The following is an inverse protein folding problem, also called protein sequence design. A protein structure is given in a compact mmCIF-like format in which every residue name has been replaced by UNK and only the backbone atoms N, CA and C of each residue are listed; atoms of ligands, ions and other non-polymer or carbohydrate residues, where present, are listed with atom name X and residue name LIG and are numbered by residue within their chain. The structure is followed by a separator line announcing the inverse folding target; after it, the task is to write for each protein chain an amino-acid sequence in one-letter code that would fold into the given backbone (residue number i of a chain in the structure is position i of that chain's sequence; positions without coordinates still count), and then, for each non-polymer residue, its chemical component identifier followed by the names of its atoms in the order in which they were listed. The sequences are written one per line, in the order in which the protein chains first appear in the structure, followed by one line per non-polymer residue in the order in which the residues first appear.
data_IF_081590682441
#
_entry.id   IF_081590682441
#
_cell.length_a   1.000
_cell.length_b   1.000
_cell.length_c   1.000
_cell.angle_alpha   90.00
_cell.angle_beta   90.00
_cell.angle_gamma   90.00
#
_symmetry.space_group_name_H-M   'P 1'
#
loop_
_entity.id
_entity.type
_entity.pdbx_description
1 polymer ?
#
# COMPACT_ATOMS: atom_id res chain seq x y z
N UNK A 1 -22.89 10.79 -11.77
CA UNK A 1 -23.35 10.73 -13.09
C UNK A 1 -22.50 11.47 -13.69
N UNK A 2 -21.29 10.32 -14.84
CA UNK A 2 -21.43 8.63 -15.32
C UNK A 2 -20.35 7.85 -15.17
N UNK A 3 -20.30 7.10 -14.36
CA UNK A 3 -18.70 6.39 -14.38
C UNK A 3 -18.74 5.56 -16.28
N UNK A 4 -17.88 6.38 -16.87
CA UNK A 4 -17.97 5.07 -18.32
C UNK A 4 -17.27 4.08 -17.77
N UNK A 5 -17.99 3.31 -17.34
CA UNK A 5 -17.58 1.90 -17.62
C UNK A 5 -17.28 1.88 -18.98
N UNK A 6 -16.32 1.68 -19.38
CA UNK A 6 -15.38 0.59 -20.64
C UNK A 6 -15.59 -0.54 -20.42
N UNK A 7 -16.61 -0.95 -20.27
CA UNK A 7 -16.69 -2.30 -20.28
C UNK A 7 -16.17 -2.70 -22.48
N UNK A 8 -15.03 -2.56 -22.61
CA UNK A 8 -14.77 -2.97 -23.88
C UNK A 8 -14.95 -4.47 -24.15
N UNK A 9 -16.25 -4.76 -24.89
CA UNK A 9 -16.63 -5.97 -25.13
C UNK A 9 -15.91 -7.00 -26.11
N UNK A 10 -15.31 -7.62 -24.94
CA UNK A 10 -13.86 -8.06 -25.25
C UNK A 10 -13.67 -9.62 -26.27
N UNK A 11 -14.75 -9.45 -26.60
CA UNK A 11 -15.43 -10.20 -28.23
C UNK A 11 -15.56 -9.26 -29.48
N UNK A 12 -15.76 -7.77 -29.31
CA UNK A 12 -15.11 -6.77 -30.05
C UNK A 12 -14.28 -6.59 -30.79
N UNK A 13 -13.13 -6.92 -29.81
CA UNK A 13 -11.53 -6.50 -30.08
C UNK A 13 -11.19 -7.42 -30.86
N UNK A 14 -11.27 -8.66 -29.98
CA UNK A 14 -11.29 -10.53 -30.71
C UNK A 14 -11.32 -10.10 -32.25
N UNK A 15 -12.95 -10.03 -32.81
CA UNK A 15 -13.27 -9.29 -34.15
C UNK A 15 -12.77 -8.81 -34.80
N UNK A 16 -12.44 -7.46 -34.23
CA UNK A 16 -11.69 -6.78 -34.75
C UNK A 16 -10.34 -6.86 -35.18
N UNK A 17 -9.54 -7.81 -34.35
CA UNK A 17 -8.17 -8.73 -34.60
C UNK A 17 -8.05 -9.73 -35.69
N UNK A 18 -9.42 -10.36 -35.59
CA UNK A 18 -9.43 -11.30 -36.40
C UNK A 18 -9.51 -11.16 -38.07
N UNK A 19 -10.22 -9.97 -37.96
CA UNK A 19 -10.80 -9.03 -39.61
C UNK A 19 -9.19 -8.38 -39.70
N UNK A 20 -8.36 -8.11 -38.93
CA UNK A 20 -7.27 -7.25 -39.01
C UNK A 20 -5.97 -8.74 -40.07
N UNK A 21 -6.00 -9.61 -39.01
CA UNK A 21 -5.50 -11.14 -39.55
C UNK A 21 -5.41 -11.31 -40.66
N UNK A 22 -7.00 -11.76 -41.28
CA UNK A 22 -7.08 -12.28 -42.23
C UNK A 22 -6.81 -10.68 -43.49
N UNK A 23 -6.94 -9.61 -42.82
CA UNK A 23 -6.07 -8.34 -44.09
C UNK A 23 -4.62 -8.81 -44.06
N UNK A 24 -3.95 -8.76 -42.80
CA UNK A 24 -2.64 -8.70 -43.01
C UNK A 24 -2.08 -10.08 -43.74
N UNK A 25 -2.73 -11.53 -43.61
CA UNK A 25 -2.45 -12.12 -44.68
C UNK A 25 -2.94 -12.27 -45.94
N UNK A 26 -3.30 -11.24 -46.32
CA UNK A 26 -3.89 -10.98 -47.97
C UNK A 26 -2.84 -9.95 -48.73
N UNK A 27 -2.57 -8.94 -47.38
CA UNK A 27 -1.72 -8.06 -48.07
C UNK A 27 -0.26 -8.70 -47.50
N UNK A 28 0.20 -9.42 -46.97
CA UNK A 28 1.56 -10.23 -46.39
C UNK A 28 1.75 -10.92 -47.74
N UNK A 29 0.85 -11.58 -48.81
CA UNK A 29 1.16 -13.02 -49.90
C UNK A 29 1.11 -12.09 -51.22
N UNK A 30 0.29 -10.68 -50.99
CA UNK A 30 0.22 -10.07 -52.09
C UNK A 30 2.03 -9.23 -52.34
N UNK A 31 2.25 -8.48 -51.20
CA UNK A 31 3.44 -8.17 -50.89
C UNK A 31 4.84 -8.88 -51.61
N UNK A 32 4.26 -10.19 -50.79
CA UNK A 32 5.56 -11.46 -51.68
C UNK A 32 5.43 -11.84 -52.82
N UNK A 33 4.07 -11.39 -53.55
CA UNK A 33 4.64 -11.55 -55.42
C UNK A 33 4.80 -10.30 -55.76
N UNK A 34 4.27 -9.38 -55.13
CA UNK A 34 4.93 -7.91 -55.73
C UNK A 34 6.48 -7.70 -55.44
N UNK A 35 7.08 -8.25 -54.11
CA UNK A 35 8.64 -8.07 -54.39
C UNK A 35 9.54 -8.92 -54.65
N UNK A 36 8.63 -10.42 -55.54
CA UNK A 36 9.51 -11.16 -55.90
C UNK A 36 9.38 -11.13 -57.86
N UNK A 37 8.62 -9.78 -58.21
CA UNK A 37 8.51 -9.39 -59.71
C UNK A 37 9.13 -8.08 -59.31
N UNK A 38 10.23 -7.73 -58.66
CA UNK A 38 10.98 -6.48 -58.46
C UNK A 38 10.06 -5.22 -58.29
N UNK A 39 8.96 -5.24 -57.69
CA UNK A 39 8.02 -4.25 -57.14
C UNK A 39 7.16 -3.69 -58.64
N UNK A 40 6.93 -4.55 -59.47
CA UNK A 40 6.46 -4.52 -60.59
C UNK A 40 5.27 -5.02 -61.19
N UNK A 41 4.49 -4.28 -60.87
CA UNK A 41 2.54 -5.42 -60.83
C UNK A 41 2.60 -5.55 -62.45
N UNK A 42 3.06 -5.47 -63.69
CA UNK A 42 3.15 -5.83 -64.84
C UNK A 42 3.58 -6.42 -65.25
N UNK A 43 4.47 -7.19 -64.31
CA UNK A 43 5.90 -7.97 -64.61
C UNK A 43 5.08 -9.57 -64.10
N UNK A 44 4.09 -9.54 -63.29
CA UNK A 44 3.34 -10.89 -62.71
C UNK A 44 2.74 -11.53 -63.80
N UNK A 45 3.02 -12.63 -63.98
CA UNK A 45 2.49 -13.33 -64.89
C UNK A 45 0.70 -13.84 -64.54
N UNK A 46 -0.23 -13.85 -65.15
CA UNK A 46 -1.82 -13.80 -64.87
C UNK A 46 -1.97 -14.97 -63.80
N UNK A 47 -1.48 -16.00 -64.67
CA UNK A 47 -1.36 -17.35 -63.90
C UNK A 47 -0.97 -17.13 -62.12
N UNK A 48 0.19 -16.90 -61.51
CA UNK A 48 -0.08 -16.75 -60.35
C UNK A 48 -0.64 -15.48 -59.70
N UNK A 49 -1.43 -14.60 -60.46
CA UNK A 49 -2.09 -13.93 -59.63
C UNK A 49 -3.44 -14.79 -59.60
N UNK A 50 -3.75 -15.17 -60.47
CA UNK A 50 -5.01 -16.57 -60.26
C UNK A 50 -4.77 -17.18 -59.14
N UNK A 51 -3.83 -17.81 -59.12
CA UNK A 51 -3.17 -18.98 -57.89
C UNK A 51 -3.41 -18.10 -56.94
N UNK A 52 -3.11 -16.96 -56.23
CA UNK A 52 -3.11 -16.01 -55.40
C UNK A 52 -4.66 -15.77 -54.99
N UNK A 53 -5.59 -15.37 -55.63
CA UNK A 53 -6.94 -15.04 -55.66
C UNK A 53 -7.85 -16.15 -55.12
N UNK A 54 -7.02 -17.56 -55.52
CA UNK A 54 -7.75 -18.85 -55.24
C UNK A 54 -7.55 -19.05 -54.08
N UNK A 55 -6.33 -19.06 -53.56
CA UNK A 55 -5.27 -19.84 -52.34
C UNK A 55 -5.89 -19.20 -51.27
N UNK A 56 -5.24 -18.18 -51.39
CA UNK A 56 -5.46 -16.58 -50.09
C UNK A 56 -6.43 -16.68 -49.70
N UNK A 57 -7.42 -16.42 -49.79
CA UNK A 57 -8.68 -15.86 -49.33
C UNK A 57 -9.10 -17.27 -48.33
N UNK A 58 -8.91 -18.28 -48.96
CA UNK A 58 -9.30 -20.02 -48.08
C UNK A 58 -8.12 -20.36 -47.23
N UNK A 59 -6.97 -20.02 -47.56
CA UNK A 59 -5.78 -20.13 -46.52
C UNK A 59 -6.07 -19.05 -45.11
N UNK A 60 -6.42 -17.75 -45.62
CA UNK A 60 -6.55 -16.79 -44.51
C UNK A 60 -7.81 -17.15 -43.60
N UNK A 61 -8.91 -17.64 -44.16
CA UNK A 61 -10.27 -18.45 -43.42
C UNK A 61 -9.94 -19.44 -42.56
N UNK A 62 -8.90 -20.32 -42.96
CA UNK A 62 -8.36 -21.90 -42.64
C UNK A 62 -7.92 -20.78 -41.08
N UNK A 63 -6.93 -19.89 -41.43
CA UNK A 63 -5.90 -19.28 -39.97
C UNK A 63 -6.91 -18.61 -38.97
N UNK A 64 -8.02 -18.72 -38.63
CA UNK A 64 -8.81 -17.90 -38.13
C UNK A 64 -9.07 -18.93 -36.82
N UNK A 65 -9.69 -19.99 -37.15
CA UNK A 65 -10.13 -21.09 -36.09
C UNK A 65 -8.55 -21.50 -35.77
N UNK A 66 -7.13 -21.69 -36.46
CA UNK A 66 -5.99 -22.46 -35.67
C UNK A 66 -5.72 -21.17 -34.83
N UNK A 67 -5.79 -19.51 -35.52
CA UNK A 67 -5.35 -18.55 -34.19
C UNK A 67 -5.96 -18.62 -33.18
N UNK A 68 -7.26 -18.58 -33.49
CA UNK A 68 -8.14 -18.86 -32.01
C UNK A 68 -8.12 -20.24 -31.26
N UNK A 69 -7.40 -21.43 -31.83
CA UNK A 69 -7.09 -22.58 -31.32
C UNK A 69 -6.28 -22.25 -29.93
N UNK A 70 -5.20 -21.25 -30.55
CA UNK A 70 -3.71 -20.90 -30.42
C UNK A 70 -3.76 -19.99 -29.12
N UNK A 71 -5.36 -19.22 -28.65
CA UNK A 71 -5.29 -18.73 -28.16
C UNK A 71 -5.42 -17.19 -28.12
N UNK A 72 -5.12 -16.93 -29.98
CA UNK A 72 -4.30 -15.61 -30.11
C UNK A 72 -5.08 -14.52 -29.73
N UNK A 73 -6.34 -14.79 -29.58
CA UNK A 73 -7.42 -13.85 -29.33
C UNK A 73 -8.00 -13.11 -28.22
N UNK A 74 -7.40 -13.91 -27.15
CA UNK A 74 -7.71 -14.13 -25.98
C UNK A 74 -7.12 -13.01 -24.93
N UNK A 75 -5.70 -12.98 -25.67
CA UNK A 75 -5.11 -11.96 -25.11
C UNK A 75 -5.52 -10.52 -24.63
N UNK A 76 -5.02 -9.79 -23.83
CA UNK A 76 -5.01 -7.99 -23.69
C UNK A 76 -3.93 -7.63 -24.52
N UNK A 77 -4.24 -7.05 -25.45
CA UNK A 77 -3.56 -6.58 -26.60
C UNK A 77 -2.09 -5.13 -25.79
N UNK A 78 -3.08 -4.87 -24.67
CA UNK A 78 -2.09 -3.83 -24.16
C UNK A 78 -0.77 -4.41 -23.04
N UNK A 79 -1.06 -5.82 -22.47
CA UNK A 79 -0.71 -6.48 -21.83
C UNK A 79 0.54 -7.67 -22.71
N UNK A 80 0.85 -7.77 -23.86
CA UNK A 80 0.91 -8.59 -24.43
C UNK A 80 2.60 -8.96 -24.00
N UNK A 81 2.43 -9.89 -23.25
CA UNK A 81 3.67 -10.77 -22.88
C UNK A 81 4.79 -11.38 -24.23
N UNK A 82 5.75 -11.58 -24.21
CA UNK A 82 6.54 -12.09 -24.74
C UNK A 82 6.51 -13.45 -24.84
N UNK A 83 5.97 -14.42 -24.36
CA UNK A 83 4.98 -15.36 -24.20
C UNK A 83 3.93 -15.25 -24.98
N UNK A 84 3.60 -14.80 -25.52
CA UNK A 84 2.05 -14.35 -26.43
C UNK A 84 3.05 -14.23 -27.91
N UNK A 85 3.98 -13.23 -28.19
CA UNK A 85 4.69 -12.67 -28.99
C UNK A 85 5.40 -14.40 -29.63
N UNK A 86 5.81 -15.25 -28.84
CA UNK A 86 6.61 -15.82 -29.35
C UNK A 86 5.69 -17.19 -29.94
N UNK A 87 4.24 -17.81 -29.49
CA UNK A 87 3.16 -18.02 -29.63
C UNK A 87 2.66 -17.83 -30.83
N UNK A 88 2.51 -16.53 -31.02
CA UNK A 88 1.65 -15.70 -32.06
C UNK A 88 2.92 -16.31 -33.64
N UNK A 89 4.01 -15.75 -33.30
CA UNK A 89 5.30 -16.36 -34.35
C UNK A 89 5.79 -17.77 -34.64
N UNK A 90 5.54 -17.96 -33.73
CA UNK A 90 5.24 -20.14 -34.24
C UNK A 90 4.38 -20.74 -34.95
N UNK A 91 3.16 -19.68 -34.29
CA UNK A 91 1.69 -20.40 -34.97
C UNK A 91 1.49 -19.87 -36.76
N UNK A 92 2.39 -18.76 -36.45
CA UNK A 92 2.57 -18.38 -38.28
C UNK A 92 3.34 -19.05 -38.92
N UNK A 93 4.45 -19.38 -38.52
CA UNK A 93 5.49 -19.99 -39.39
C UNK A 93 5.04 -21.55 -39.56
N UNK A 94 4.17 -21.99 -38.59
CA UNK A 94 3.84 -23.19 -38.66
C UNK A 94 2.72 -23.68 -39.85
N UNK A 95 1.79 -22.50 -39.93
CA UNK A 95 0.56 -22.32 -41.01
C UNK A 95 0.84 -21.86 -41.96
N UNK A 96 2.17 -21.00 -42.18
CA UNK A 96 2.64 -21.02 -43.47
C UNK A 96 3.51 -21.66 -44.29
N UNK A 97 4.37 -22.83 -43.08
CA UNK A 97 4.63 -23.63 -43.99
C UNK A 97 4.00 -24.72 -44.51
N UNK A 98 2.75 -24.84 -44.03
CA UNK A 98 2.09 -26.02 -44.16
C UNK A 98 1.58 -25.42 -45.97
N UNK A 99 1.01 -23.92 -45.71
CA UNK A 99 0.47 -23.30 -47.28
C UNK A 99 1.58 -23.79 -47.97
N UNK A 100 2.74 -23.38 -47.70
CA UNK A 100 3.89 -23.63 -48.57
C UNK A 100 3.67 -25.14 -49.16
N UNK A 101 3.51 -25.62 -48.29
CA UNK A 101 3.94 -27.19 -48.65
C UNK A 101 2.44 -27.58 -49.25
N UNK A 102 1.29 -26.89 -49.16
CA UNK A 102 -0.15 -27.98 -49.78
C UNK A 102 0.13 -26.59 -51.74
N UNK A 103 0.45 -25.43 -51.30
CA UNK A 103 0.85 -24.49 -52.71
C UNK A 103 1.70 -25.45 -53.63
N UNK A 104 2.75 -25.88 -53.14
CA UNK A 104 3.88 -25.96 -53.82
C UNK A 104 3.85 -27.91 -54.60
N UNK A 105 2.83 -28.50 -54.11
CA UNK A 105 2.64 -29.68 -54.46
C UNK A 105 1.40 -30.03 -55.03
N UNK A 106 0.19 -29.42 -54.31
CA UNK A 106 -0.76 -29.68 -55.33
C UNK A 106 -1.63 -28.39 -55.94
N UNK A 107 -1.12 -27.23 -56.06
CA UNK A 107 -1.97 -26.12 -56.64
C UNK A 107 -0.62 -25.20 -57.63
N UNK A 108 -0.23 -25.75 -58.13
CA UNK A 108 1.20 -25.37 -59.23
C UNK A 108 2.50 -24.79 -58.65
N UNK A 109 3.54 -24.56 -59.13
CA UNK A 109 4.79 -24.31 -58.60
C UNK A 109 4.83 -22.95 -59.03
N UNK A 110 4.47 -22.46 -57.42
CA UNK A 110 4.81 -21.34 -57.25
C UNK A 110 6.22 -21.12 -56.85
N UNK A 111 6.81 -19.96 -57.04
CA UNK A 111 8.31 -19.72 -56.85
C UNK A 111 8.82 -20.19 -55.19
N UNK A 112 9.38 -20.62 -54.84
CA UNK A 112 10.23 -20.37 -53.41
C UNK A 112 9.79 -19.12 -52.77
N UNK A 113 10.61 -18.03 -53.37
CA UNK A 113 10.81 -16.47 -52.55
C UNK A 113 9.15 -16.34 -52.88
N UNK A 114 8.23 -16.80 -53.30
CA UNK A 114 6.80 -16.05 -53.18
C UNK A 114 6.71 -16.92 -51.56
N UNK A 115 6.68 -18.00 -51.05
CA UNK A 115 6.60 -18.41 -49.61
C UNK A 115 7.22 -18.38 -48.70
N UNK A 116 8.72 -17.57 -48.63
CA UNK A 116 9.74 -17.11 -48.35
C UNK A 116 9.19 -15.87 -47.74
N UNK A 117 8.71 -14.99 -48.55
CA UNK A 117 8.83 -13.44 -48.77
C UNK A 117 7.17 -13.53 -47.62
N UNK A 118 6.03 -14.43 -48.32
CA UNK A 118 5.00 -14.49 -47.32
C UNK A 118 4.76 -14.51 -45.94
N UNK A 119 5.67 -16.17 -45.78
CA UNK A 119 5.86 -16.31 -44.23
C UNK A 119 6.58 -15.18 -43.59
N UNK A 120 7.79 -14.59 -43.79
CA UNK A 120 8.09 -13.65 -43.03
C UNK A 120 7.12 -12.53 -42.81
N UNK A 121 6.83 -11.92 -44.36
CA UNK A 121 5.82 -10.53 -43.76
C UNK A 121 4.68 -11.19 -43.01
N UNK A 122 4.10 -12.18 -43.53
CA UNK A 122 2.87 -12.42 -42.22
C UNK A 122 3.22 -12.52 -41.35
N UNK A 123 4.71 -13.24 -40.49
CA UNK A 123 4.96 -13.04 -39.23
C UNK A 123 5.39 -11.92 -38.64
N UNK A 124 5.85 -11.18 -39.67
CA UNK A 124 6.46 -9.31 -39.23
C UNK A 124 4.68 -8.63 -38.96
N UNK A 125 3.96 -8.89 -39.87
CA UNK A 125 2.66 -8.07 -39.53
C UNK A 125 1.74 -8.64 -38.54
N UNK A 126 1.62 -9.88 -38.13
CA UNK A 126 0.85 -10.78 -36.73
C UNK A 126 1.73 -10.50 -35.60
N UNK A 127 3.02 -10.14 -35.47
CA UNK A 127 3.53 -9.49 -34.51
C UNK A 127 3.47 -7.76 -34.21
N UNK A 128 3.64 -7.24 -35.24
CA UNK A 128 3.62 -5.98 -35.58
C UNK A 128 2.17 -5.40 -34.73
N UNK A 129 0.78 -6.16 -35.29
CA UNK A 129 -0.20 -5.96 -34.60
C UNK A 129 -0.37 -5.97 -33.31
N UNK A 130 0.30 -6.80 -32.22
CA UNK A 130 0.14 -7.26 -31.51
C UNK A 130 1.05 -6.33 -30.06
N UNK A 131 2.31 -6.15 -31.30
CA UNK A 131 3.08 -5.14 -30.18
C UNK A 131 2.86 -3.73 -30.12
N UNK A 132 1.98 -2.85 -31.54
CA UNK A 132 1.85 -1.51 -32.00
C UNK A 132 0.95 -0.62 -30.90
N UNK A 133 -0.43 -1.53 -30.51
CA UNK A 133 -0.90 -0.93 -29.61
C UNK A 133 -0.35 -0.98 -27.70
N UNK A 134 0.96 -1.36 -27.39
CA UNK A 134 1.64 -0.96 -26.42
C UNK A 134 2.58 -0.43 -27.07
N UNK A 135 3.37 -0.17 -28.06
CA UNK A 135 3.84 1.08 -28.27
C UNK A 135 2.96 2.19 -28.38
N UNK A 136 1.96 2.33 -28.71
CA UNK A 136 1.30 3.46 -28.66
C UNK A 136 0.77 4.27 -27.15
N UNK A 137 0.44 3.20 -26.26
CA UNK A 137 0.50 3.62 -25.10
C UNK A 137 1.85 4.03 -24.42
N UNK A 138 2.77 3.58 -24.56
CA UNK A 138 4.25 3.64 -23.88
C UNK A 138 4.48 5.41 -24.71
N UNK A 139 4.01 5.25 -25.69
CA UNK A 139 4.43 6.95 -26.75
C UNK A 139 3.63 7.65 -26.44
N UNK A 140 2.25 7.39 -26.00
CA UNK A 140 1.16 8.36 -25.68
C UNK A 140 1.72 9.03 -24.03
N UNK A 141 2.01 7.60 -23.23
CA UNK A 141 2.50 8.49 -21.80
C UNK A 141 3.60 9.81 -22.12
N UNK A 142 4.75 9.32 -22.76
CA UNK A 142 5.71 9.90 -22.73
C UNK A 142 5.59 11.15 -23.39
N UNK A 143 4.57 11.38 -24.91
CA UNK A 143 4.12 12.81 -25.27
C UNK A 143 3.45 13.57 -24.74
N UNK A 144 2.40 13.14 -23.49
CA UNK A 144 1.55 13.64 -22.58
C UNK A 144 2.19 15.00 -22.00
N UNK A 145 1.91 15.79 -22.47
CA UNK A 145 2.26 17.06 -21.91
C UNK A 145 1.83 17.27 -20.59
N UNK A 146 2.56 17.46 -19.76
CA UNK A 146 2.20 17.68 -17.96
C UNK A 146 0.69 18.20 -17.90
N UNK A 147 -0.68 17.68 -17.44
CA UNK A 147 -1.33 17.92 -16.93
C UNK A 147 -0.88 19.39 -15.52
N UNK A 148 -2.02 20.51 -15.74
CA UNK A 148 -1.43 21.32 -15.14
C UNK A 148 -1.82 21.04 -13.27
N UNK A 149 -2.65 19.72 -13.04
CA UNK A 149 -2.99 19.44 -11.98
C UNK A 149 -2.35 18.26 -11.24
N UNK A 150 -1.80 17.31 -12.39
CA UNK A 150 -0.81 16.31 -12.36
C UNK A 150 0.44 16.44 -10.91
N UNK A 151 0.21 15.73 -9.86
CA UNK A 151 0.52 15.47 -8.80
C UNK A 151 1.96 14.94 -9.25
N UNK A 152 3.28 15.37 -8.42
CA UNK A 152 4.79 14.67 -8.96
C UNK A 152 5.54 14.17 -7.94
N UNK A 153 5.24 12.69 -8.31
CA UNK A 153 5.88 11.61 -7.28
C UNK A 153 7.82 11.60 -8.03
N UNK A 154 8.57 11.75 -6.79
CA UNK A 154 9.76 10.90 -6.56
C UNK A 154 9.41 9.62 -5.92
N UNK A 155 10.27 8.54 -6.63
CA UNK A 155 10.44 7.37 -5.84
C UNK A 155 11.68 7.42 -5.35
N UNK A 156 12.21 6.54 -4.34
CA UNK A 156 12.95 6.26 -3.65
C UNK A 156 12.91 4.43 -3.59
N UNK A 157 14.16 4.25 -4.16
CA UNK A 157 14.59 2.80 -4.45
C UNK A 157 14.41 2.66 -5.72
N UNK A 158 15.36 2.61 -6.73
CA UNK A 158 15.06 1.87 -8.07
C UNK A 158 15.39 0.38 -8.07
N UNK A 159 14.95 -0.32 -7.02
CA UNK A 159 15.30 -1.70 -7.45
C UNK A 159 13.58 -2.20 -7.57
N UNK A 160 13.26 -3.36 -7.69
CA UNK A 160 12.30 -4.62 -7.87
C UNK A 160 10.87 -3.51 -7.39
N UNK A 161 10.68 -3.16 -5.95
CA UNK A 161 9.35 -2.81 -6.10
C UNK A 161 9.03 -1.13 -6.29
N UNK A 162 10.70 -0.45 -6.49
CA UNK A 162 10.07 0.85 -6.71
C UNK A 162 9.85 0.63 -8.60
N UNK A 163 10.49 -0.34 -9.46
CA UNK A 163 10.16 -0.64 -10.85
C UNK A 163 8.53 -1.07 -11.19
N UNK A 164 7.73 -1.84 -9.82
CA UNK A 164 6.11 -2.32 -10.11
C UNK A 164 5.53 -1.11 -9.53
N UNK A 165 5.88 -0.48 -8.84
CA UNK A 165 5.32 1.04 -8.15
C UNK A 165 5.06 1.53 -9.65
N UNK A 166 6.16 2.27 -10.37
CA UNK A 166 6.60 3.27 -11.36
C UNK A 166 5.34 1.97 -12.34
N UNK A 167 5.08 0.88 -12.27
CA UNK A 167 4.27 0.66 -13.62
C UNK A 167 3.28 0.43 -13.20
N UNK A 168 2.71 0.27 -12.23
CA UNK A 168 1.27 0.69 -11.45
C UNK A 168 0.96 2.04 -11.96
N UNK A 169 1.89 3.06 -11.41
CA UNK A 169 1.45 4.43 -11.29
C UNK A 169 1.13 4.84 -12.91
N UNK A 170 2.05 4.28 -14.18
CA UNK A 170 1.50 4.45 -15.34
C UNK A 170 0.41 3.97 -15.28
N UNK A 171 -0.37 2.98 -15.01
CA UNK A 171 -1.12 2.07 -15.68
C UNK A 171 -2.95 2.20 -15.02
N UNK A 172 -2.41 2.49 -13.09
CA UNK A 172 -3.10 3.48 -12.46
C UNK A 172 -3.96 4.66 -12.65
N UNK A 173 -3.94 4.47 -14.13
CA UNK A 173 -5.04 5.89 -14.65
C UNK A 173 -6.13 6.82 -13.72
N UNK A 174 -5.85 6.64 -12.31
CA UNK A 174 -7.00 7.04 -11.25
C UNK A 174 -6.64 8.25 -10.42
N UNK A 175 -5.45 8.59 -10.41
CA UNK A 175 -5.83 9.57 -9.21
C UNK A 175 -4.07 11.16 -10.00
N UNK A 176 -4.22 11.17 -11.33
CA UNK A 176 -3.54 12.30 -11.79
C UNK A 176 -1.94 12.71 -11.20
N UNK A 177 -1.17 11.26 -10.81
CA UNK A 177 -0.27 11.11 -10.17
C UNK A 177 1.22 10.95 -11.44
N UNK A 178 2.21 11.38 -11.46
CA UNK A 178 3.22 11.36 -12.54
C UNK A 178 4.38 11.27 -11.79
N UNK A 179 5.36 10.15 -11.97
CA UNK A 179 6.91 9.79 -11.33
C UNK A 179 7.31 10.65 -12.63
N UNK A 180 8.25 11.66 -11.48
CA UNK A 180 9.49 12.73 -12.39
C UNK A 180 10.79 12.44 -12.15
N UNK A 181 11.01 11.52 -10.93
CA UNK A 181 12.50 10.99 -11.12
C UNK A 181 12.24 9.86 -9.80
N UNK A 182 13.65 9.20 -10.02
CA UNK A 182 13.78 8.03 -9.03
C UNK A 182 15.35 8.55 -8.47
N UNK A 183 15.16 8.50 -6.81
CA UNK A 183 16.65 8.47 -6.49
C UNK A 183 17.11 7.10 -5.71
N UNK A 184 18.15 6.47 -6.11
CA UNK A 184 19.05 5.41 -5.40
C UNK A 184 19.99 5.29 -5.28
N UNK A 185 20.60 4.90 -3.81
CA UNK A 185 22.01 5.03 -3.64
C UNK A 185 23.09 3.96 -4.04
N UNK A 186 22.60 3.20 -5.02
CA UNK A 186 23.38 2.43 -6.09
C UNK A 186 24.02 2.95 -7.37
N UNK A 187 25.18 3.69 -6.90
CA UNK A 187 25.89 4.23 -8.58
C UNK A 187 25.76 3.68 -10.09
N UNK A 188 25.82 2.51 -9.62
CA UNK A 188 25.40 2.01 -11.08
C UNK A 188 24.38 2.09 -11.66
N UNK A 189 22.87 2.20 -11.21
CA UNK A 189 22.03 2.65 -11.43
C UNK A 189 21.71 4.19 -11.94
N UNK A 190 22.30 5.05 -11.34
CA UNK A 190 22.60 6.51 -11.50
C UNK A 190 22.81 6.98 -12.86
N UNK A 191 21.98 8.38 -13.49
CA UNK A 191 21.99 8.89 -14.91
C UNK A 191 21.43 7.58 -16.20
N UNK A 192 21.07 6.33 -15.46
CA UNK A 192 19.84 5.51 -16.07
C UNK A 192 18.44 5.62 -15.98
N UNK A 193 17.94 4.93 -16.68
CA UNK A 193 16.21 5.39 -16.67
C UNK A 193 15.35 3.76 -16.35
N UNK A 194 14.56 3.87 -15.30
CA UNK A 194 14.15 3.04 -14.54
C UNK A 194 12.39 3.15 -14.99
N UNK A 195 12.04 2.25 -16.00
CA UNK A 195 10.90 2.41 -17.00
C UNK A 195 10.87 3.66 -17.52
N UNK A 196 11.75 4.25 -17.84
CA UNK A 196 11.77 5.52 -18.77
C UNK A 196 11.99 6.74 -17.90
N UNK A 197 11.49 6.94 -16.27
CA UNK A 197 11.55 8.09 -15.77
C UNK A 197 12.98 8.04 -14.91
N UNK A 198 13.84 9.12 -14.91
CA UNK A 198 15.41 8.99 -14.78
C UNK A 198 15.29 8.69 -13.38
N UNK A 199 16.85 8.31 -13.42
CA UNK A 199 17.50 7.57 -11.92
C UNK A 199 18.30 9.10 -11.74
N UNK A 200 18.15 10.08 -10.64
CA UNK A 200 19.29 10.95 -10.88
C UNK A 200 20.11 11.58 -9.53
N UNK A 201 19.96 10.56 -8.83
CA UNK A 201 21.16 10.72 -8.00
C UNK A 201 20.89 9.95 -6.69
N UNK A 202 21.53 10.01 -6.10
CA UNK A 202 21.60 9.15 -4.39
C UNK A 202 21.18 10.05 -3.30
N UNK A 203 20.93 9.37 -2.15
CA UNK A 203 20.31 9.82 -1.18
C UNK A 203 20.43 11.52 -0.52
N UNK A 204 21.82 11.95 -1.02
CA UNK A 204 22.28 13.42 -1.26
C UNK A 204 21.56 14.71 -1.95
N UNK A 205 20.93 13.40 -2.98
CA UNK A 205 20.54 14.45 -3.94
C UNK A 205 18.73 14.64 -4.14
N UNK A 206 18.43 14.02 -3.02
CA UNK A 206 16.69 14.29 -2.47
C UNK A 206 16.04 15.16 -2.57
N UNK A 207 17.02 16.46 -2.11
CA UNK A 207 16.59 18.08 -1.89
C UNK A 207 16.57 18.73 -2.95
N UNK A 208 17.86 18.37 -4.09
CA UNK A 208 18.13 19.29 -5.25
C UNK A 208 17.18 18.20 -6.30
N UNK A 209 16.82 17.14 -6.35
CA UNK A 209 15.71 17.13 -6.93
C UNK A 209 14.01 17.00 -6.82
N UNK A 210 13.59 17.03 -5.54
CA UNK A 210 12.40 17.77 -4.63
C UNK A 210 12.73 18.71 -5.44
N UNK A 211 13.29 19.79 -5.42
CA UNK A 211 12.88 21.39 -5.80
C UNK A 211 13.48 21.49 -7.40
N UNK A 212 13.84 20.94 -8.31
CA UNK A 212 14.14 20.79 -9.78
C UNK A 212 12.65 20.66 -10.38
N UNK A 213 12.67 19.05 -10.46
CA UNK A 213 11.80 18.30 -10.66
C UNK A 213 10.13 19.13 -9.88
N UNK A 214 10.26 19.35 -9.47
CA UNK A 214 8.96 20.30 -8.60
C UNK A 214 7.91 19.19 -7.90
N UNK A 215 8.92 18.51 -6.68
CA UNK A 215 8.19 17.16 -6.65
C UNK A 215 7.20 17.80 -5.24
N UNK A 216 5.84 17.08 -5.39
CA UNK A 216 4.52 17.12 -4.49
C UNK A 216 4.69 16.00 -3.51
N UNK A 217 4.98 14.47 -3.78
CA UNK A 217 4.87 13.33 -3.09
C UNK A 217 6.02 12.45 -3.37
N UNK A 218 6.17 11.83 -1.79
CA UNK A 218 7.91 11.08 -1.81
C UNK A 218 7.56 9.45 -1.72
N UNK A 219 7.31 8.38 -2.38
CA UNK A 219 7.37 7.83 -2.20
C UNK A 219 8.39 6.47 -1.61
N UNK A 220 8.57 6.16 -0.45
CA UNK A 220 9.52 5.11 -0.16
C UNK A 220 9.40 3.66 -0.47
N UNK A 221 9.98 3.29 -1.81
CA UNK A 221 9.85 1.84 -1.79
C UNK A 221 10.93 0.90 -1.94
N UNK A 222 11.67 1.19 -0.70
CA UNK A 222 12.61 0.41 -0.17
C UNK A 222 12.35 -0.52 1.22
N UNK A 223 11.16 -1.60 0.98
CA UNK A 223 11.25 -2.21 2.30
C UNK A 223 12.38 -3.29 2.96
N UNK A 224 12.92 -3.79 2.11
CA UNK A 224 14.16 -4.56 2.39
C UNK A 224 15.75 -3.85 3.18
N UNK A 225 15.55 -2.01 2.89
CA UNK A 225 16.77 -1.66 3.69
C UNK A 225 16.51 -1.51 5.42
N UNK A 226 17.78 -1.48 6.26
CA UNK A 226 17.62 -1.57 7.37
C UNK A 226 17.30 -0.41 8.14
N UNK A 227 16.84 -0.68 9.10
CA UNK A 227 15.54 0.78 9.94
C UNK A 227 16.42 2.14 10.00
N UNK A 228 17.65 1.77 9.97
CA UNK A 228 18.80 3.08 9.95
C UNK A 228 18.86 3.68 8.29
N UNK A 229 18.67 2.79 7.58
CA UNK A 229 19.10 3.57 6.15
C UNK A 229 17.47 4.16 6.03
N UNK A 230 16.49 3.62 6.14
CA UNK A 230 14.97 4.13 6.20
C UNK A 230 14.59 5.49 6.60
N UNK A 231 15.39 5.18 8.41
CA UNK A 231 15.16 6.31 9.09
C UNK A 231 16.30 7.83 8.55
N UNK A 232 17.36 7.84 8.02
CA UNK A 232 18.20 8.57 7.20
C UNK A 232 17.33 9.10 6.10
N UNK A 233 17.65 7.86 5.47
CA UNK A 233 16.58 8.89 3.99
C UNK A 233 15.55 9.45 4.00
N UNK A 234 14.49 8.87 5.83
CA UNK A 234 13.10 9.68 5.99
C UNK A 234 13.57 10.78 6.74
N UNK A 235 14.82 11.13 7.24
CA UNK A 235 15.12 12.53 7.84
C UNK A 235 14.90 13.62 6.36
N UNK A 236 16.07 13.32 5.51
CA UNK A 236 16.30 13.62 4.61
C UNK A 236 15.04 14.44 3.83
N UNK A 237 14.40 13.45 3.51
CA UNK A 237 12.77 13.64 3.04
C UNK A 237 12.05 14.51 3.85
N UNK A 238 11.80 14.49 4.48
CA UNK A 238 11.07 15.42 5.85
C UNK A 238 11.01 17.10 5.85
N UNK A 239 12.99 17.28 5.57
CA UNK A 239 13.31 18.86 4.85
C UNK A 239 12.52 19.04 3.48
N UNK A 240 12.37 18.12 2.89
CA UNK A 240 11.40 18.79 1.22
C UNK A 240 10.18 19.67 1.92
N UNK A 241 9.67 19.01 3.05
CA UNK A 241 8.54 19.48 2.50
C UNK A 241 7.12 18.56 2.03
N UNK A 242 7.74 17.78 1.39
CA UNK A 242 6.61 16.97 0.00
C UNK A 242 5.91 15.89 0.80
N UNK A 243 4.67 15.35 1.07
CA UNK A 243 4.30 14.41 1.24
C UNK A 243 4.70 12.90 1.74
N UNK A 244 5.26 12.60 2.55
CA UNK A 244 5.78 11.43 2.98
C UNK A 244 5.25 9.98 2.62
N UNK A 245 5.16 9.37 1.82
CA UNK A 245 4.90 7.58 1.85
C UNK A 245 5.47 6.90 1.81
N UNK A 246 5.53 5.81 1.97
CA UNK A 246 6.15 4.44 2.64
C UNK A 246 5.24 3.18 2.36
N UNK A 247 6.08 1.75 1.53
CA UNK A 247 5.18 0.92 1.33
C UNK A 247 5.79 -0.07 2.34
N UNK A 248 4.54 -0.78 3.50
CA UNK A 248 4.85 -1.09 4.24
C UNK A 248 5.83 -2.53 4.32
N UNK A 249 6.36 -3.05 5.33
CA UNK A 249 7.48 -4.24 5.28
C UNK A 249 6.81 -5.32 5.02
N UNK A 250 5.53 -5.45 5.19
CA UNK A 250 4.88 -7.02 4.75
C UNK A 250 5.14 -7.47 3.11
N UNK A 251 5.13 -6.51 2.31
CA UNK A 251 5.43 -6.28 0.87
C UNK A 251 6.25 -6.91 0.90
N UNK A 252 7.34 -7.06 1.38
CA UNK A 252 8.42 -7.72 1.00
C UNK A 252 8.25 -9.40 1.06
N UNK A 253 7.56 -9.60 1.84
CA UNK A 253 6.84 -11.15 1.16
C UNK A 253 5.80 -11.51 -0.11
N UNK A 254 5.08 -10.26 -0.25
CA UNK A 254 4.07 -10.67 -1.62
C UNK A 254 4.87 -10.29 -2.93
N UNK A 255 5.73 -11.62 -3.37
CA UNK A 255 5.96 -10.99 -4.44
C UNK A 255 4.63 -11.20 -5.77
N UNK A 256 4.55 -9.85 -6.28
CA UNK A 256 3.47 -9.77 -7.51
C UNK A 256 2.62 -8.86 -7.48
N UNK A 257 2.45 -7.91 -6.45
CA UNK A 257 1.24 -6.80 -6.13
C UNK A 257 1.42 -5.97 -5.40
N UNK A 258 2.52 -4.89 -6.45
CA UNK A 258 2.85 -3.58 -5.43
C UNK A 258 1.55 -2.82 -5.99
N UNK A 259 0.93 -1.84 -5.66
CA UNK A 259 -0.31 -0.67 -6.19
C UNK A 259 0.19 0.18 -5.19
N UNK A 260 -0.17 1.05 -5.76
CA UNK A 260 0.20 2.75 -5.36
C UNK A 260 -0.83 3.05 -4.07
N UNK A 261 -2.07 1.99 -4.19
CA UNK A 261 -3.09 1.86 -2.91
C UNK A 261 -2.16 1.24 -1.56
N UNK A 262 -1.60 0.74 -1.76
CA UNK A 262 -0.89 0.06 -0.88
C UNK A 262 0.22 1.05 -0.07
N UNK A 263 0.56 1.94 -0.11
CA UNK A 263 1.02 3.01 -0.48
C UNK A 263 0.43 3.72 1.96
N UNK A 264 1.14 3.83 2.46
CA UNK A 264 0.72 4.02 4.06
C UNK A 264 1.42 5.65 4.11
N UNK A 265 1.01 6.66 4.49
CA UNK A 265 1.84 8.17 5.09
C UNK A 265 2.89 7.27 6.20
N UNK A 266 4.19 7.61 6.05
CA UNK A 266 4.91 7.95 7.24
C UNK A 266 4.33 8.39 8.52
N UNK A 267 4.57 7.73 9.78
CA UNK A 267 4.38 8.06 10.89
C UNK A 267 5.47 8.68 11.66
N UNK A 268 5.31 9.27 12.69
CA UNK A 268 6.26 9.77 13.66
C UNK A 268 7.01 9.06 14.52
N UNK A 269 6.55 7.64 14.33
CA UNK A 269 7.29 6.53 15.19
C UNK A 269 8.35 6.08 13.85
N UNK A 270 8.09 5.90 12.61
CA UNK A 270 9.01 5.36 11.68
C UNK A 270 9.85 6.52 11.31
N UNK A 271 10.31 8.21 11.70
CA UNK A 271 11.10 8.87 11.59
C UNK A 271 11.70 8.88 12.94
N UNK A 272 11.22 8.03 14.07
CA UNK A 272 12.20 8.25 15.28
C UNK A 272 13.15 6.77 15.18
N UNK A 273 12.36 5.83 13.97
CA UNK A 273 13.11 4.47 14.06
C UNK A 273 13.69 3.44 14.93
N UNK A 274 13.32 3.64 16.21
CA UNK A 274 13.54 3.04 17.03
C UNK A 274 12.72 1.78 16.97
N UNK A 275 13.04 0.46 17.36
CA UNK A 275 12.47 -0.71 17.82
C UNK A 275 11.84 -0.76 19.22
N UNK A 276 10.73 -0.76 19.38
CA UNK A 276 9.88 -0.66 21.08
C UNK A 276 10.89 -1.54 21.74
N UNK A 277 11.64 -0.93 22.84
CA UNK A 277 11.68 -1.60 23.90
C UNK A 277 10.84 -3.06 24.66
N UNK A 278 11.05 -4.23 23.90
CA UNK A 278 10.55 -5.38 24.06
C UNK A 278 11.14 -5.55 25.79
N UNK A 279 10.46 -4.72 26.45
CA UNK A 279 9.95 -5.10 28.01
C UNK A 279 9.72 -6.53 28.25
N UNK A 280 9.95 -7.88 28.81
CA UNK A 280 9.54 -8.55 29.41
C UNK A 280 8.06 -8.38 30.12
N UNK A 281 7.05 -8.81 29.54
CA UNK A 281 5.97 -7.89 30.79
C UNK A 281 5.02 -9.58 30.95
N UNK A 282 5.69 -10.61 30.79
CA UNK A 282 5.36 -12.22 31.40
C UNK A 282 5.09 -11.93 32.72
N UNK A 283 5.67 -11.49 34.06
CA UNK A 283 5.22 -11.01 35.13
C UNK A 283 4.49 -10.21 35.03
N UNK A 284 4.10 -9.16 34.76
CA UNK A 284 2.74 -8.35 34.78
C UNK A 284 1.81 -8.82 33.74
N UNK A 285 1.95 -9.45 33.14
CA UNK A 285 0.31 -10.73 32.31
C UNK A 285 0.00 -11.22 33.53
N UNK A 286 0.57 -12.37 33.79
CA UNK A 286 0.61 -13.65 34.95
C UNK A 286 0.22 -12.50 36.25
N UNK A 287 0.16 -11.15 36.70
CA UNK A 287 -0.57 -10.72 37.71
C UNK A 287 -1.79 -10.21 37.40
N UNK A 288 -1.75 -10.54 35.94
CA UNK A 288 -3.32 -9.60 35.47
C UNK A 288 -4.54 -10.73 35.96
N UNK A 289 -3.97 -11.60 35.21
CA UNK A 289 -4.74 -12.91 34.93
C UNK A 289 -6.06 -13.44 35.99
N UNK A 290 -6.80 -13.59 35.30
CA UNK A 290 -8.06 -13.82 36.64
C UNK A 290 -8.23 -12.59 38.17
N UNK A 291 -8.02 -11.38 37.68
CA UNK A 291 -8.03 -10.62 38.87
C UNK A 291 -9.15 -9.33 37.98
N UNK A 292 -9.87 -8.93 38.97
CA UNK A 292 -10.50 -7.41 38.86
C UNK A 292 -9.96 -6.48 38.77
N UNK A 293 -9.91 -5.69 37.34
CA UNK A 293 -9.03 -4.96 36.77
C UNK A 293 -9.60 -3.24 36.55
N UNK A 294 -9.78 -2.18 37.07
CA UNK A 294 -10.27 -1.19 36.98
C UNK A 294 -9.23 -0.04 36.23
N UNK A 295 -9.37 0.51 35.36
CA UNK A 295 -8.75 1.35 34.57
C UNK A 295 -9.68 2.61 34.69
N UNK A 296 -8.98 3.89 35.13
CA UNK A 296 -9.78 5.46 35.04
C UNK A 296 -8.94 5.76 33.90
N UNK A 297 -10.19 6.33 33.57
CA UNK A 297 -9.61 7.51 32.30
C UNK A 297 -9.81 6.62 31.16
N UNK A 298 -10.11 5.54 30.85
CA UNK A 298 -10.20 4.06 30.01
C UNK A 298 -10.45 4.60 28.90
N UNK A 299 -10.93 5.31 28.05
CA UNK A 299 -11.48 6.29 27.27
C UNK A 299 -10.50 6.97 26.55
N UNK A 300 -9.66 7.54 27.33
CA UNK A 300 -8.21 8.53 26.86
C UNK A 300 -7.08 7.88 25.92
N UNK A 301 -6.14 7.96 25.46
CA UNK A 301 -5.80 7.59 24.46
C UNK A 301 -4.59 6.62 25.42
N UNK A 302 -4.11 6.81 26.30
CA UNK A 302 -3.34 5.66 27.56
C UNK A 302 -4.21 4.41 28.06
N UNK A 303 -5.25 5.10 28.19
CA UNK A 303 -5.93 4.38 29.11
C UNK A 303 -6.75 3.04 27.96
N UNK A 304 -7.28 3.41 27.17
CA UNK A 304 -8.02 2.42 25.66
C UNK A 304 -6.76 1.68 25.95
N UNK A 305 -5.01 1.65 25.57
CA UNK A 305 -4.25 0.77 25.21
C UNK A 305 -4.13 -0.10 26.28
N UNK A 306 -4.20 0.05 27.76
CA UNK A 306 -3.91 -0.62 28.74
C UNK A 306 -5.23 -1.14 28.48
N UNK A 307 -6.78 -1.24 28.26
CA UNK A 307 -7.42 -1.90 28.33
C UNK A 307 -7.91 -2.97 27.12
N UNK A 308 -6.92 -2.61 26.06
CA UNK A 308 -6.37 -3.37 24.92
C UNK A 308 -5.63 -4.81 25.21
N UNK A 309 -4.26 -4.14 26.38
CA UNK A 309 -3.78 -4.78 26.83
C UNK A 309 -3.66 -5.93 27.73
N UNK A 310 -4.80 -5.53 28.63
CA UNK A 310 -5.34 -6.26 29.70
C UNK A 310 -6.52 -6.98 28.62
N UNK A 311 -7.63 -7.05 28.43
CA UNK A 311 -8.25 -7.42 27.56
C UNK A 311 -7.51 -8.78 27.29
N UNK A 312 -6.36 -8.94 26.34
CA UNK A 312 -5.63 -9.80 25.78
C UNK A 312 -5.40 -10.85 26.90
N UNK A 313 -5.05 -10.40 28.34
CA UNK A 313 -4.52 -11.46 29.52
C UNK A 313 -5.34 -11.76 29.93
N UNK A 314 -6.65 -12.17 29.62
CA UNK A 314 -7.67 -13.03 30.52
C UNK A 314 -8.08 -12.15 31.78
N UNK A 315 -8.30 -11.48 32.34
CA UNK A 315 -8.39 -10.79 33.48
C UNK A 315 -10.20 -11.38 33.79
N UNK A 316 -9.78 -11.38 35.01
CA UNK A 316 -11.46 -12.04 35.57
C UNK A 316 -12.60 -10.89 35.37
N UNK A 317 -12.44 -9.96 35.40
CA UNK A 317 -12.97 -8.96 34.76
C UNK A 317 -12.66 -7.38 34.89
N UNK A 318 -12.93 -6.60 33.81
CA UNK A 318 -12.37 -5.32 33.02
C UNK A 318 -13.13 -4.54 33.82
N UNK A 319 -12.93 -3.73 33.88
CA UNK A 319 -14.06 -2.31 33.98
C UNK A 319 -13.31 -0.82 33.96
N UNK A 320 -14.13 -0.59 32.81
CA UNK A 320 -13.47 0.75 32.12
C UNK A 320 -14.47 2.21 33.14
N UNK A 321 -13.61 2.70 33.41
CA UNK A 321 -14.51 4.00 34.02
C UNK A 321 -13.62 5.69 33.82
N UNK A 322 -14.43 6.37 32.88
CA UNK A 322 -14.34 7.31 32.57
C UNK A 322 -15.24 8.43 32.45
N UNK A 323 -14.83 9.84 31.97
CA UNK A 323 -15.83 10.88 32.32
C UNK A 323 -16.46 10.96 31.01
N UNK A 324 -15.85 10.77 29.84
CA UNK A 324 -16.11 11.38 28.47
C UNK A 324 -16.52 9.77 27.46
N UNK A 325 -18.06 9.69 27.52
CA UNK A 325 -18.87 8.56 27.10
C UNK A 325 -18.30 8.24 25.23
N UNK A 326 -18.32 9.03 24.66
CA UNK A 326 -18.22 8.80 22.87
C UNK A 326 -16.81 8.20 22.93
N UNK A 327 -15.64 8.16 23.85
CA UNK A 327 -14.29 7.38 23.51
C UNK A 327 -14.26 6.37 24.25
N UNK A 328 -15.13 6.13 25.53
CA UNK A 328 -15.27 4.81 26.29
C UNK A 328 -16.05 3.97 25.24
N UNK A 329 -17.16 4.60 25.07
CA UNK A 329 -18.49 3.58 23.87
C UNK A 329 -17.47 3.21 22.94
N UNK A 330 -16.47 3.98 22.35
CA UNK A 330 -15.57 3.18 21.00
C UNK A 330 -15.01 2.47 21.46
N UNK A 331 -13.82 2.51 22.59
CA UNK A 331 -13.24 1.36 23.37
C UNK A 331 -14.36 -0.19 23.13
N UNK A 332 -15.24 0.37 23.87
CA UNK A 332 -16.42 -0.48 24.28
C UNK A 332 -16.56 -1.55 23.44
N UNK A 333 -17.10 -1.33 22.42
CA UNK A 333 -17.51 -1.72 21.08
C UNK A 333 -16.18 -2.57 21.09
N UNK A 334 -15.43 -2.02 20.63
CA UNK A 334 -13.75 -2.33 19.88
C UNK A 334 -13.91 -4.05 20.65
N UNK A 335 -13.35 -3.45 22.43
CA UNK A 335 -13.14 -4.81 23.40
C UNK A 335 -14.18 -5.84 23.05
N UNK A 336 -15.42 -5.75 23.01
CA UNK A 336 -17.00 -6.57 22.64
C UNK A 336 -16.47 -7.48 21.68
N UNK A 337 -16.45 -6.57 20.39
CA UNK A 337 -15.74 -7.49 19.47
C UNK A 337 -15.12 -8.17 19.22
N UNK A 338 -13.59 -8.24 19.86
CA UNK A 338 -12.47 -8.51 19.89
C UNK A 338 -12.15 -9.64 21.12
N UNK A 339 -13.32 -9.57 22.27
CA UNK A 339 -13.16 -10.71 23.24
C UNK A 339 -14.63 -10.40 23.61
N UNK A 340 -15.43 -11.41 23.15
CA UNK A 340 -16.38 -11.51 23.60
C UNK A 340 -16.93 -12.10 24.92
N UNK A 341 -16.03 -13.07 25.15
CA UNK A 341 -16.08 -13.79 26.45
C UNK A 341 -15.53 -13.02 28.00
N UNK A 342 -15.19 -11.60 27.50
CA UNK A 342 -14.64 -11.27 28.65
C UNK A 342 -15.91 -10.18 29.25
N UNK A 343 -15.96 -10.20 30.47
CA UNK A 343 -16.42 -9.72 31.43
C UNK A 343 -15.94 -8.27 31.41
N UNK A 344 -16.83 -7.40 30.78
CA UNK A 344 -16.21 -6.15 30.75
C UNK A 344 -17.45 -5.13 30.77
N UNK A 345 -16.89 -4.16 32.06
CA UNK A 345 -17.92 -3.22 32.87
C UNK A 345 -17.55 -1.95 32.46
N UNK A 346 -18.32 -0.86 31.74
CA UNK A 346 -18.14 0.17 31.41
C UNK A 346 -18.83 1.12 32.32
N UNK A 347 -18.53 2.20 32.85
CA UNK A 347 -18.78 3.15 34.24
C UNK A 347 -18.29 4.58 33.44
N UNK A 348 -19.55 5.24 33.54
CA UNK A 348 -19.21 6.86 33.54
C UNK A 348 -19.46 7.64 34.83
N UNK A 349 -18.17 7.97 34.69
CA UNK A 349 -18.39 9.07 35.81
C UNK A 349 -17.26 9.86 36.27
N UNK A 350 -16.78 10.52 37.00
CA UNK A 350 -15.56 11.59 37.83
C UNK A 350 -14.84 10.99 38.54
N UNK A 351 -13.34 10.46 38.56
CA UNK A 351 -12.91 10.33 39.96
C UNK A 351 -12.64 11.90 40.52
N UNK A 352 -13.23 12.63 40.48
CA UNK A 352 -13.37 14.19 41.53
C UNK A 352 -14.62 13.33 42.00
N UNK A 353 -15.00 12.39 42.23
CA UNK A 353 -16.49 12.47 43.06
C UNK A 353 -15.98 11.30 43.61
N UNK A 354 -15.91 11.28 44.95
CA UNK A 354 -15.68 10.41 45.89
C UNK A 354 -16.85 9.09 46.44
N UNK A 355 -18.22 9.83 45.96
CA UNK A 355 -19.43 8.82 46.51
C UNK A 355 -19.06 8.17 45.08
N UNK A 356 -19.40 8.51 44.27
CA UNK A 356 -19.30 7.66 42.82
C UNK A 356 -17.64 6.57 43.02
N UNK A 357 -16.53 7.06 43.39
CA UNK A 357 -15.60 6.02 43.33
C UNK A 357 -15.72 5.34 44.72
N UNK A 358 -16.31 5.86 45.67
CA UNK A 358 -16.86 4.60 47.05
C UNK A 358 -17.33 3.39 46.22
N UNK A 359 -18.62 3.70 45.74
CA UNK A 359 -19.47 3.12 45.32
C UNK A 359 -18.84 2.01 44.43
N UNK A 360 -18.27 2.14 43.23
CA UNK A 360 -17.29 1.57 42.33
C UNK A 360 -16.63 0.55 42.96
N UNK A 361 -15.64 1.16 44.14
CA UNK A 361 -14.51 0.32 44.70
C UNK A 361 -15.60 -1.09 45.88
N UNK A 362 -16.57 -0.51 46.26
CA UNK A 362 -17.49 -1.57 47.08
C UNK A 362 -18.16 -2.33 46.44
N UNK A 363 -18.82 -1.62 45.31
CA UNK A 363 -19.54 -2.91 44.45
C UNK A 363 -18.33 -3.68 43.82
N UNK A 364 -17.71 -3.74 43.06
CA UNK A 364 -16.94 -4.01 42.41
C UNK A 364 -15.16 -5.16 42.77
N UNK A 365 -15.14 -4.56 44.06
CA UNK A 365 -14.04 -4.53 44.63
C UNK A 365 -12.55 -4.99 43.83
N UNK A 366 -11.68 -3.96 42.95
CA UNK A 366 -10.64 -4.20 42.10
C UNK A 366 -10.06 -4.65 42.62
N UNK A 367 -8.48 -5.69 42.06
CA UNK A 367 -7.69 -6.27 42.74
C UNK A 367 -6.73 -5.05 42.42
N UNK A 368 -6.33 -4.75 41.15
CA UNK A 368 -5.35 -3.91 40.73
C UNK A 368 -6.13 -2.61 39.66
N UNK A 369 -5.87 -1.61 40.35
CA UNK A 369 -6.22 -0.41 39.77
C UNK A 369 -5.22 -0.07 38.43
N UNK A 370 -5.30 0.94 37.65
CA UNK A 370 -4.96 1.71 36.59
C UNK A 370 -5.51 3.01 36.33
N UNK A 371 -4.66 3.84 37.21
CA UNK A 371 -5.25 5.65 37.08
C UNK A 371 -4.58 6.40 36.30
N UNK A 372 -5.24 6.17 34.93
CA UNK A 372 -4.73 7.00 33.59
C UNK A 372 -5.61 8.32 33.42
N UNK A 373 -6.52 8.99 34.24
CA UNK A 373 -7.57 9.53 33.97
C UNK A 373 -6.58 11.13 34.68
N UNK A 374 -6.88 12.28 33.91
CA UNK A 374 -5.46 13.05 33.72
C UNK A 374 -5.87 13.67 33.38
N UNK A 375 -5.66 15.65 33.33
CA UNK A 375 -5.57 16.82 32.70
C UNK A 375 -4.01 16.15 31.64
N UNK A 376 -4.03 16.42 30.47
CA UNK A 376 -2.45 16.84 30.39
C UNK A 376 -2.08 17.52 29.50
N UNK A 377 -3.26 18.48 28.85
CA UNK A 377 -2.89 19.83 27.63
C UNK A 377 -2.06 20.94 28.66
N UNK A 378 -0.54 21.12 28.72
CA UNK A 378 0.05 22.61 29.33
C UNK A 378 -0.58 23.51 29.15
N UNK A 379 -1.05 24.17 27.45
CA UNK A 379 -1.23 25.04 27.59
C UNK A 379 -2.55 25.62 28.39
N UNK A 380 -3.40 24.82 28.21
CA UNK A 380 -5.31 24.78 28.46
C UNK A 380 -5.11 24.52 30.19
N UNK A 381 -3.85 24.24 30.88
CA UNK A 381 -3.94 23.62 32.43
C UNK A 381 -3.14 25.01 32.59
N UNK A 382 -2.29 25.69 32.30
CA UNK A 382 -1.94 26.89 32.27
C UNK A 382 -3.16 27.96 32.68
N UNK A 383 -4.05 28.02 31.50
CA UNK A 383 -5.25 28.85 31.73
C UNK A 383 -6.48 28.38 32.83
N UNK A 384 -5.92 26.89 33.02
CA UNK A 384 -7.20 26.16 34.11
C UNK A 384 -6.70 25.78 34.82
N UNK A 385 -5.70 26.45 36.27
CA UNK A 385 -4.93 25.70 36.90
C UNK A 385 -5.86 25.01 38.11
N UNK A 386 -6.28 25.39 38.44
CA UNK A 386 -7.80 24.72 39.08
C UNK A 386 -8.04 23.75 39.04
N UNK A 387 -8.64 23.42 37.33
CA UNK A 387 -9.25 21.96 37.06
C UNK A 387 -8.20 21.19 37.06
N UNK A 388 -6.73 21.35 36.56
CA UNK A 388 -5.54 20.33 36.82
C UNK A 388 -5.20 19.78 38.15
N UNK A 389 -5.04 20.63 39.15
CA UNK A 389 -5.41 20.41 40.43
C UNK A 389 -6.88 19.06 41.14
N UNK A 390 -7.83 19.97 40.48
CA UNK A 390 -9.37 19.03 40.98
C UNK A 390 -8.72 17.37 41.00
N UNK A 391 -8.42 17.79 39.27
CA UNK A 391 -8.76 16.50 38.17
C UNK A 391 -7.60 15.44 38.49
N UNK A 392 -6.45 16.32 38.58
CA UNK A 392 -4.93 15.31 38.69
C UNK A 392 -5.09 15.00 40.15
N UNK A 393 -4.18 16.08 41.29
CA UNK A 393 -3.88 15.82 42.61
C UNK A 393 -5.56 14.84 43.25
N UNK A 394 -6.67 15.97 43.39
CA UNK A 394 -7.46 15.80 44.31
C UNK A 394 -8.29 14.51 43.89
N UNK A 395 -8.09 14.24 42.37
CA UNK A 395 -8.76 12.85 41.66
C UNK A 395 -7.94 11.54 41.69
N UNK A 396 -6.70 11.62 41.77
CA UNK A 396 -6.16 10.66 42.52
C UNK A 396 -6.16 10.32 44.13
N UNK A 397 -5.82 11.37 44.58
CA UNK A 397 -6.19 10.91 46.26
C UNK A 397 -7.49 10.27 46.37
N UNK A 398 -8.76 10.64 45.83
CA UNK A 398 -9.92 9.91 46.31
C UNK A 398 -10.01 8.55 45.61
N UNK A 399 -9.40 8.41 44.15
CA UNK A 399 -9.23 7.00 43.67
C UNK A 399 -8.53 6.19 44.29
N UNK A 400 -7.25 6.60 45.07
CA UNK A 400 -6.11 5.92 45.82
C UNK A 400 -6.74 5.66 47.30
N UNK A 401 -7.13 6.58 47.69
CA UNK A 401 -7.66 6.15 49.09
C UNK A 401 -8.95 5.37 49.31
N UNK A 402 -9.65 5.38 48.30
CA UNK A 402 -10.66 4.32 48.20
C UNK A 402 -10.22 2.96 47.85
N UNK A 403 -9.34 2.78 46.77
CA UNK A 403 -8.67 1.66 46.62
C UNK A 403 -8.07 1.06 48.05
N UNK A 404 -7.20 2.00 48.64
CA UNK A 404 -6.62 1.82 50.13
C UNK A 404 -7.83 0.86 50.92
N UNK A 405 -9.13 1.62 50.97
CA UNK A 405 -9.92 1.54 52.59
C UNK A 405 -10.78 0.08 51.61
N UNK A 406 -10.72 -0.28 50.42
CA UNK A 406 -11.13 -1.63 49.98
C UNK A 406 -10.42 -2.33 50.01
N UNK A 407 -9.25 -2.42 50.11
CA UNK A 407 -8.12 -3.56 50.04
C UNK A 407 -8.02 -3.55 48.59
N UNK A 408 -7.27 -2.86 47.82
CA UNK A 408 -6.68 -3.11 46.47
C UNK A 408 -5.01 -3.43 46.48
N UNK A 409 -5.11 -4.62 45.92
CA UNK A 409 -3.14 -5.14 45.99
C UNK A 409 -2.62 -4.16 45.35
N UNK A 410 -2.91 -3.62 44.33
CA UNK A 410 -1.77 -3.14 43.09
C UNK A 410 -2.71 -1.59 42.74
N UNK A 411 -2.22 -0.32 42.87
CA UNK A 411 -2.52 0.57 42.76
C UNK A 411 -1.07 1.19 41.58
N UNK A 412 -1.44 1.34 40.47
CA UNK A 412 -0.39 2.08 39.20
C UNK A 412 -1.03 3.42 38.78
N UNK A 413 -0.22 4.16 38.93
CA UNK A 413 -0.60 6.00 38.56
C UNK A 413 0.40 6.04 37.02
N UNK A 414 -0.11 6.65 36.25
CA UNK A 414 -0.08 6.48 34.90
C UNK A 414 0.96 8.13 35.07
N UNK A 415 2.49 8.60 35.44
CA UNK A 415 2.67 9.50 35.31
C UNK A 415 3.49 9.89 33.83
N UNK A 416 4.29 11.36 33.99
CA UNK A 416 4.83 12.13 32.95
C UNK A 416 6.45 12.50 32.99
N UNK A 417 7.37 12.07 32.26
CA UNK A 417 8.43 13.52 32.43
C UNK A 417 8.21 14.51 32.89
N UNK A 418 7.25 15.19 32.59
CA UNK A 418 7.32 16.75 33.09
C UNK A 418 6.81 17.09 34.32
N UNK A 419 6.76 15.78 35.16
CA UNK A 419 6.81 16.04 37.22
C UNK A 419 8.09 15.87 37.47
N UNK A 420 9.45 14.91 36.85
CA UNK A 420 10.53 15.63 37.52
C UNK A 420 11.11 16.67 38.16
N UNK A 421 10.58 17.79 37.62
CA UNK A 421 11.34 19.13 37.64
C UNK A 421 9.85 20.36 37.15
N UNK A 422 8.83 20.39 37.93
CA UNK A 422 7.79 21.09 36.66
C UNK A 422 8.10 22.04 36.62
N UNK A 423 8.14 22.81 35.61
CA UNK A 423 7.82 24.32 35.14
C UNK A 423 6.69 25.02 34.89
N UNK A 424 5.63 23.96 34.83
CA UNK A 424 4.15 23.99 34.79
C UNK A 424 3.49 23.73 35.84
N UNK A 425 2.11 23.80 35.91
CA UNK A 425 0.72 23.24 36.65
C UNK A 425 0.81 22.20 36.58
N UNK A 426 0.82 21.95 34.99
CA UNK A 426 -0.04 20.66 34.85
C UNK A 426 1.25 19.55 35.42
N UNK A 427 2.62 19.88 35.08
CA UNK A 427 3.73 19.11 35.63
C UNK A 427 3.84 19.04 37.00
N UNK A 428 3.61 20.18 37.93
CA UNK A 428 3.45 19.94 39.11
C UNK A 428 1.95 19.36 40.07
N UNK A 429 1.17 19.37 39.15
CA UNK A 429 -0.31 18.46 39.88
C UNK A 429 0.24 17.27 39.61
N UNK A 430 0.93 16.88 38.64
CA UNK A 430 1.60 15.09 38.17
C UNK A 430 2.25 14.60 39.60
N UNK A 431 3.29 16.11 39.74
CA UNK A 431 4.28 15.37 40.89
C UNK A 431 3.26 15.56 42.15
N UNK A 432 2.38 16.09 42.67
CA UNK A 432 1.84 15.93 43.65
C UNK A 432 0.92 14.69 43.30
N UNK A 433 0.39 14.00 42.43
CA UNK A 433 0.17 12.63 42.40
C UNK A 433 1.05 11.63 42.36
N UNK A 434 2.19 11.53 42.15
CA UNK A 434 3.41 10.77 42.57
C UNK A 434 3.21 10.86 44.10
N UNK A 435 3.57 12.11 44.79
CA UNK A 435 4.00 12.40 46.43
C UNK A 435 2.69 11.69 46.94
N UNK A 436 1.39 11.81 46.40
CA UNK A 436 -0.27 11.30 46.88
C UNK A 436 0.53 9.78 46.84
N UNK A 437 0.51 8.69 46.08
CA UNK A 437 0.51 7.22 46.12
C UNK A 437 1.96 6.86 46.90
N UNK A 438 3.22 7.72 46.92
CA UNK A 438 3.92 6.93 47.69
C UNK A 438 3.64 7.25 49.12
N UNK A 439 3.04 8.60 49.56
CA UNK A 439 2.23 8.70 50.66
C UNK A 439 1.33 7.80 51.69
N UNK A 440 0.53 7.52 50.50
CA UNK A 440 -0.07 6.34 50.75
C UNK A 440 0.38 4.98 50.81
N UNK A 441 0.80 4.38 50.11
CA UNK A 441 2.49 3.38 49.77
C UNK A 441 2.95 2.89 51.30
N UNK A 442 3.45 4.00 51.63
CA UNK A 442 4.43 4.50 53.33
C UNK A 442 3.39 4.01 54.72
N UNK A 443 1.68 5.01 53.99
CA UNK A 443 1.09 4.25 55.43
C UNK A 443 0.58 2.89 55.81
N UNK A 444 0.48 2.42 55.06
CA UNK A 444 0.03 1.20 54.54
C UNK A 444 1.01 0.17 54.82
N UNK A 445 2.31 0.09 54.15
CA UNK A 445 3.67 -0.07 55.02
C UNK A 445 3.70 -0.47 56.53
N UNK A 446 3.74 0.93 57.12
CA UNK A 446 3.25 1.11 58.03
C UNK A 446 2.21 0.54 59.49
N UNK A 447 0.73 0.18 58.38
CA UNK A 447 0.03 -0.42 59.19
C UNK A 447 -0.95 0.45 59.42
N UNK A 448 -1.32 2.09 58.68
CA UNK A 448 -1.86 2.93 58.94
C UNK A 448 -3.31 2.96 58.22
#
# INVERSE_FOLDING_TARGET
MIAVKKSTNWRLNAAILALWDVFAIHLAYFLALWLRFDGKFTWIYPYYMDTYYHTVPVYALLCVPVFAFARLYRGILRYTSVGEITRTGVTSVCVSLVYALIVNTLVLRMPISYSVWGLMIQAALLIAARLLPRLIDIFQYYIRKPSVNETRVMIIGAGLSGQMLLHDLRHANKEGMRAVCVIDDDPTKQGRYLEGVPVVGGRDDILSAARDYRVDKIFLSIPSASNEDKRDILHICSETGCKLMQLPGMYQLMMGQVTVSSMVNVTVEDLLGRDPIRADMDEVYRFINGKTVLVTGGGGSIGSELCRQIAAHQPRQLIIFDIYENNTYSIQLELKEKYPDLDLVVLIGSVRDSRRMFQVFSKYRPQVVYHAAAHKHVPLMEDSPCESIKNNAIGTYKTAYAAMIHGCERFVLISTDKAVNPTNIMGASKRLCEMIIQSFDKKIKQGK
#
